data_IF_928997162257
#
_entry.id   IF_928997162257
#
_cell.length_a   1.000
_cell.length_b   1.000
_cell.length_c   1.000
_cell.angle_alpha   90.00
_cell.angle_beta   90.00
_cell.angle_gamma   90.00
#
_symmetry.space_group_name_H-M   'P 1'
#
loop_
_entity.id
_entity.type
_entity.pdbx_description
1 polymer ?
#
# COMPACT_ATOMS: atom_id res chain seq x y z
N UNK A 1 -64.19 48.46 24.48
CA UNK A 1 -62.94 48.81 25.30
C UNK A 1 -62.31 47.17 25.36
N UNK A 2 -62.20 46.55 24.48
CA UNK A 2 -61.62 45.25 24.29
C UNK A 2 -60.36 45.25 23.89
N UNK A 3 -59.23 44.35 24.80
CA UNK A 3 -58.19 44.28 24.53
C UNK A 3 -57.61 42.77 24.44
N UNK A 4 -57.31 42.72 23.37
CA UNK A 4 -56.76 41.50 22.86
C UNK A 4 -55.41 41.17 23.24
N UNK A 5 -54.99 39.79 24.05
CA UNK A 5 -53.67 39.37 24.53
C UNK A 5 -53.41 38.49 23.37
N UNK A 6 -51.84 38.92 22.32
CA UNK A 6 -51.55 38.50 21.62
C UNK A 6 -50.28 37.07 22.66
N UNK A 7 -50.26 35.73 22.31
CA UNK A 7 -49.68 34.94 22.68
C UNK A 7 -48.71 34.70 21.64
N UNK A 8 -47.56 34.71 21.85
CA UNK A 8 -46.19 34.58 21.60
C UNK A 8 -45.85 33.23 21.19
N UNK A 9 -46.16 32.42 20.80
CA UNK A 9 -45.15 30.60 20.93
C UNK A 9 -43.90 31.05 20.30
N UNK A 10 -43.11 30.35 21.07
CA UNK A 10 -41.48 30.14 20.94
C UNK A 10 -42.13 28.65 20.61
N UNK A 11 -41.47 28.71 19.05
CA UNK A 11 -41.00 27.20 19.00
C UNK A 11 -39.28 27.20 18.95
N UNK A 12 -39.11 26.41 20.04
CA UNK A 12 -37.67 25.58 20.35
C UNK A 12 -37.41 24.87 19.15
N UNK A 13 -36.57 25.58 18.42
CA UNK A 13 -35.56 24.44 17.27
C UNK A 13 -34.73 23.44 18.13
N UNK A 14 -35.31 22.16 18.45
CA UNK A 14 -34.24 21.69 18.80
C UNK A 14 -32.95 20.84 17.88
N UNK A 15 -31.93 21.03 17.72
CA UNK A 15 -30.73 20.51 17.02
C UNK A 15 -30.64 19.08 17.54
N UNK A 16 -31.21 18.47 17.03
CA UNK A 16 -30.69 16.72 17.35
C UNK A 16 -29.83 16.45 16.78
N UNK A 17 -28.57 16.68 17.68
CA UNK A 17 -27.28 16.46 17.03
C UNK A 17 -27.04 14.66 16.94
N UNK A 18 -27.21 13.94 15.77
CA UNK A 18 -27.35 12.39 15.78
C UNK A 18 -25.54 11.76 16.36
N UNK A 19 -25.80 10.90 16.70
CA UNK A 19 -24.55 10.37 16.84
C UNK A 19 -23.57 10.17 16.14
N UNK A 20 -22.49 10.99 15.87
CA UNK A 20 -21.10 11.34 15.33
C UNK A 20 -20.70 9.82 15.26
N UNK A 21 -20.54 8.97 14.00
CA UNK A 21 -20.45 7.73 13.88
C UNK A 21 -18.54 8.11 14.01
N UNK A 22 -18.28 7.35 15.24
CA UNK A 22 -16.59 7.40 15.69
C UNK A 22 -15.72 7.36 14.61
N UNK A 23 -14.50 8.00 13.87
CA UNK A 23 -13.89 7.96 13.23
C UNK A 23 -12.73 6.34 13.75
N UNK A 24 -12.78 5.30 12.81
CA UNK A 24 -12.14 4.04 13.15
C UNK A 24 -10.93 5.29 13.68
N UNK A 25 -9.65 4.43 14.70
CA UNK A 25 -8.20 4.83 14.48
C UNK A 25 -7.69 3.68 13.29
N UNK A 26 -6.84 5.13 13.07
CA UNK A 26 -5.69 4.67 12.32
C UNK A 26 -5.10 3.65 12.19
N UNK A 27 -4.10 2.71 11.76
CA UNK A 27 -3.49 1.51 11.98
C UNK A 27 -2.22 2.03 11.39
N UNK A 28 -0.90 1.54 12.06
CA UNK A 28 0.43 2.12 11.74
C UNK A 28 1.17 1.04 11.92
N UNK A 29 2.23 0.83 10.81
CA UNK A 29 3.65 -0.06 11.00
C UNK A 29 4.56 0.41 10.12
N UNK A 30 5.74 0.23 10.40
CA UNK A 30 6.85 0.33 9.83
C UNK A 30 7.58 -1.01 9.49
N UNK A 31 8.19 -0.71 7.96
CA UNK A 31 9.03 -1.46 7.48
C UNK A 31 10.77 -0.81 7.24
N UNK A 32 11.83 -2.10 7.80
CA UNK A 32 13.04 -1.35 7.15
C UNK A 32 13.87 -2.64 6.15
N UNK A 33 14.19 -1.57 5.14
CA UNK A 33 14.77 -1.95 3.64
C UNK A 33 16.34 -2.36 4.19
N UNK A 34 16.44 -3.57 3.85
CA UNK A 34 17.99 -3.85 3.86
C UNK A 34 18.63 -4.00 2.23
N UNK A 35 19.97 -3.98 2.15
CA UNK A 35 20.85 -4.50 1.30
C UNK A 35 20.41 -6.46 1.35
N UNK A 36 20.02 -6.97 -0.07
CA UNK A 36 20.23 -8.49 0.42
C UNK A 36 21.23 -9.01 0.18
N UNK A 37 22.61 -8.49 0.61
CA UNK A 37 23.80 -8.97 0.33
C UNK A 37 24.61 -8.89 2.58
N UNK A 38 24.59 -7.56 2.49
CA UNK A 38 25.56 -7.28 3.70
C UNK A 38 24.11 -6.38 4.52
N UNK A 39 22.99 -6.18 4.66
CA UNK A 39 22.17 -6.24 5.40
C UNK A 39 22.23 -4.53 5.42
N UNK A 40 22.76 -3.29 5.23
CA UNK A 40 22.67 -2.61 5.45
C UNK A 40 21.41 -1.60 5.03
N UNK A 41 20.50 -0.82 5.73
CA UNK A 41 19.68 0.38 6.18
C UNK A 41 19.82 0.55 4.50
N UNK A 42 19.09 0.70 3.80
CA UNK A 42 18.72 1.61 2.38
C UNK A 42 17.84 2.65 2.74
N UNK A 43 16.24 2.60 3.34
CA UNK A 43 15.30 3.14 3.43
C UNK A 43 14.71 2.61 4.74
N UNK A 44 13.64 3.07 5.32
CA UNK A 44 12.55 3.06 6.32
C UNK A 44 10.90 3.10 5.18
N UNK A 45 10.19 2.69 5.48
CA UNK A 45 8.97 2.82 4.89
C UNK A 45 7.79 2.91 6.13
N UNK A 46 6.93 3.87 6.26
CA UNK A 46 6.23 3.93 7.10
C UNK A 46 4.63 3.80 7.02
N UNK A 47 3.46 3.00 7.21
CA UNK A 47 2.66 2.31 6.83
C UNK A 47 1.42 3.21 7.81
N UNK A 48 0.25 4.44 6.92
CA UNK A 48 -0.97 4.65 7.83
C UNK A 48 -1.93 3.78 7.01
N UNK A 49 -2.61 2.87 7.68
CA UNK A 49 -4.21 2.16 7.37
C UNK A 49 -5.83 2.58 7.73
N UNK A 50 -6.31 3.73 7.38
CA UNK A 50 -6.87 4.32 7.65
C UNK A 50 -8.44 4.13 6.94
N UNK A 51 -9.56 4.67 7.47
CA UNK A 51 -10.66 4.77 6.59
C UNK A 51 -11.10 6.80 6.53
N UNK A 52 -11.40 6.77 5.38
CA UNK A 52 -12.19 8.15 5.08
C UNK A 52 -13.05 7.92 4.00
N UNK A 53 -14.27 8.72 4.50
CA UNK A 53 -15.95 8.84 4.19
C UNK A 53 -16.27 7.15 3.44
N UNK A 54 -15.81 5.68 4.57
CA UNK A 54 -15.97 4.83 4.62
C UNK A 54 -15.38 3.88 3.35
N UNK A 55 -14.34 4.22 3.24
CA UNK A 55 -13.19 3.83 2.21
C UNK A 55 -12.02 3.52 2.99
N UNK A 56 -11.58 2.55 2.40
CA UNK A 56 -10.14 2.30 3.21
C UNK A 56 -8.67 2.44 2.30
N UNK A 57 -8.09 3.69 3.23
CA UNK A 57 -6.87 3.89 2.29
C UNK A 57 -5.63 3.80 3.05
N UNK A 58 -4.31 3.94 2.61
CA UNK A 58 -3.38 3.62 3.54
C UNK A 58 -1.98 5.02 2.49
N UNK A 59 -1.70 5.64 3.34
CA UNK A 59 -0.69 6.62 3.15
C UNK A 59 0.75 5.79 3.37
N UNK A 60 1.48 5.70 2.44
CA UNK A 60 3.18 5.18 2.64
C UNK A 60 4.28 6.19 2.59
N UNK A 61 5.04 6.49 3.85
CA UNK A 61 6.36 7.75 3.58
C UNK A 61 7.43 6.55 3.53
N UNK A 62 8.11 6.64 2.20
CA UNK A 62 9.51 6.24 2.70
C UNK A 62 10.69 7.30 3.27
N UNK A 63 11.59 6.97 3.82
CA UNK A 63 12.12 7.94 4.30
C UNK A 63 13.79 7.32 4.38
N UNK A 64 14.72 8.29 4.34
CA UNK A 64 16.65 7.94 4.20
C UNK A 64 16.41 7.12 5.50
N UNK A 65 17.83 6.85 5.38
CA UNK A 65 18.11 6.27 7.04
C UNK A 65 18.56 7.00 7.71
N UNK A 66 18.59 8.55 7.92
CA UNK A 66 18.54 9.82 8.65
C UNK A 66 17.17 9.95 8.53
N UNK A 67 16.01 9.94 8.33
CA UNK A 67 14.96 9.82 8.76
C UNK A 67 14.34 10.95 7.63
N UNK A 68 14.76 11.56 6.91
CA UNK A 68 14.04 12.25 5.61
C UNK A 68 13.29 11.70 4.99
N UNK A 69 11.58 11.92 4.79
CA UNK A 69 11.08 11.37 3.43
C UNK A 69 11.55 11.52 2.40
N UNK A 70 11.88 11.13 1.14
CA UNK A 70 11.76 11.11 -0.35
C UNK A 70 10.89 10.46 -0.79
N UNK A 71 9.80 9.29 -0.49
CA UNK A 71 8.88 8.83 -1.88
C UNK A 71 7.28 9.18 -0.70
N UNK A 72 6.28 9.40 -1.00
CA UNK A 72 5.13 9.74 -0.74
C UNK A 72 3.94 8.38 -1.55
N UNK A 73 3.36 7.52 -1.45
CA UNK A 73 2.67 6.98 -1.94
C UNK A 73 1.42 6.84 -1.50
N UNK A 74 0.06 6.80 -2.18
CA UNK A 74 -1.09 6.70 -1.83
C UNK A 74 -1.66 5.30 -2.37
N UNK A 75 -2.84 4.77 -1.82
CA UNK A 75 -3.44 3.54 -2.05
C UNK A 75 -4.99 4.02 -1.17
N UNK A 76 -5.64 3.61 -2.78
CA UNK A 76 -7.10 4.01 -2.31
C UNK A 76 -8.49 2.54 -2.85
N UNK A 77 -8.71 1.59 -1.80
CA UNK A 77 -9.35 0.42 -2.19
C UNK A 77 -10.62 0.75 -2.54
N UNK A 78 -10.99 2.05 -2.57
CA UNK A 78 -12.45 1.98 -3.42
C UNK A 78 -12.61 1.56 -4.19
N UNK A 79 -12.11 1.30 -5.74
CA UNK A 79 -12.36 0.28 -6.96
C UNK A 79 -12.13 -0.95 -5.90
N UNK A 80 -11.25 -1.32 -5.06
CA UNK A 80 -11.44 -2.89 -4.86
C UNK A 80 -10.25 -3.33 -4.07
N UNK A 81 -10.18 -4.19 -2.78
CA UNK A 81 -9.16 -4.20 -2.14
C UNK A 81 -7.53 -4.82 -2.83
N UNK A 82 -8.08 -5.69 -3.84
CA UNK A 82 -6.83 -5.96 -4.71
C UNK A 82 -6.58 -5.24 -5.89
N UNK A 83 -7.34 -4.14 -6.20
CA UNK A 83 -6.78 -3.51 -7.25
C UNK A 83 -7.19 -2.33 -6.80
N UNK A 84 -6.17 -1.56 -6.06
CA UNK A 84 -6.80 -0.44 -5.66
C UNK A 84 -6.67 0.98 -6.82
N UNK A 85 -6.28 2.16 -6.68
CA UNK A 85 -6.05 3.11 -7.18
C UNK A 85 -4.83 3.58 -6.54
N UNK A 86 -3.51 3.68 -7.15
CA UNK A 86 -2.63 4.22 -6.20
C UNK A 86 -1.94 5.45 -6.96
N UNK A 87 -0.95 5.85 -5.96
CA UNK A 87 -0.06 7.75 -6.68
C UNK A 87 1.01 7.28 -6.05
N UNK A 88 2.22 7.07 -6.58
CA UNK A 88 3.98 7.29 -5.82
C UNK A 88 4.40 8.46 -6.73
N UNK A 89 4.66 9.09 -5.90
CA UNK A 89 5.97 10.31 -6.44
C UNK A 89 7.02 10.59 -5.13
N UNK A 90 8.37 10.19 -5.66
CA UNK A 90 9.89 9.91 -5.86
C UNK A 90 10.28 11.95 -5.98
N UNK A 91 10.58 12.25 -4.91
CA UNK A 91 11.31 13.47 -5.00
C UNK A 91 12.62 13.37 -5.36
N UNK A 92 13.29 12.65 -5.20
CA UNK A 92 14.65 12.57 -5.71
C UNK A 92 15.01 12.55 -7.30
N UNK A 93 14.08 11.90 -7.90
CA UNK A 93 13.95 11.84 -9.40
C UNK A 93 12.90 12.48 -10.39
N UNK A 94 11.36 12.56 -9.55
CA UNK A 94 10.66 13.31 -9.97
C UNK A 94 9.77 11.84 -10.67
N UNK A 95 10.46 10.45 -10.42
CA UNK A 95 9.62 9.60 -11.05
C UNK A 95 8.48 9.70 -10.18
N UNK A 96 7.54 9.38 -10.53
CA UNK A 96 6.03 9.05 -10.62
C UNK A 96 5.42 7.86 -11.42
N UNK A 97 4.46 7.29 -10.50
CA UNK A 97 3.35 5.99 -11.15
C UNK A 97 2.22 5.67 -10.69
N UNK A 98 1.15 5.25 -11.01
CA UNK A 98 -0.14 5.08 -10.44
C UNK A 98 -1.26 4.12 -11.32
N UNK A 99 -2.16 4.47 -10.73
CA UNK A 99 -3.38 3.53 -10.97
C UNK A 99 -4.99 5.12 -11.04
N UNK A 100 -5.09 5.44 -11.50
CA UNK A 100 -6.35 6.90 -11.36
C UNK A 100 -7.57 6.26 -11.69
N UNK A 101 -8.54 6.07 -11.18
CA UNK A 101 -9.95 6.17 -11.85
C UNK A 101 -10.73 7.34 -11.95
N UNK A 102 -11.11 7.67 -13.10
CA UNK A 102 -11.71 8.95 -13.53
C UNK A 102 -13.18 8.68 -14.23
N UNK A 103 -14.38 8.71 -13.92
CA UNK A 103 -15.58 9.13 -14.50
C UNK A 103 -15.91 6.89 -15.35
N UNK A 104 -15.58 6.47 -13.63
CA UNK A 104 -15.75 4.42 -14.05
C UNK A 104 -14.45 4.27 -14.88
N UNK A 105 -13.33 4.33 -15.76
CA UNK A 105 -12.34 4.81 -16.33
C UNK A 105 -11.27 4.81 -15.49
N UNK A 106 -10.47 3.10 -15.95
CA UNK A 106 -9.13 3.69 -14.78
C UNK A 106 -8.00 3.69 -15.79
N UNK A 107 -6.85 4.19 -15.68
CA UNK A 107 -5.51 4.42 -16.17
C UNK A 107 -4.97 4.02 -15.26
N UNK A 108 -3.89 3.85 -16.07
CA UNK A 108 -2.62 3.46 -15.36
C UNK A 108 -1.24 4.37 -16.12
N UNK A 109 -0.25 4.94 -15.27
CA UNK A 109 0.56 6.19 -15.78
C UNK A 109 2.13 6.34 -15.19
N UNK A 110 2.87 6.33 -15.73
CA UNK A 110 4.55 6.59 -15.16
C UNK A 110 5.04 7.89 -16.21
N UNK A 111 5.39 8.63 -15.08
CA UNK A 111 6.80 9.35 -15.35
C UNK A 111 7.65 9.64 -15.20
N UNK A 112 9.12 8.94 -15.97
CA UNK A 112 9.97 8.67 -15.65
C UNK A 112 11.19 9.12 -14.53
N UNK A 113 10.42 10.55 -14.73
CA UNK A 113 11.21 11.30 -13.96
C UNK A 113 11.01 12.84 -14.28
N UNK A 114 11.13 14.19 -13.35
CA UNK A 114 11.04 15.70 -13.09
C UNK A 114 10.63 15.86 -14.62
N UNK A 115 11.39 15.58 -15.96
CA UNK A 115 11.54 16.24 -17.07
C UNK A 115 10.87 15.45 -18.21
N UNK A 116 10.05 14.19 -18.12
CA UNK A 116 9.66 13.25 -19.01
C UNK A 116 8.37 13.51 -19.23
N UNK A 117 7.92 13.19 -20.07
CA UNK A 117 6.23 13.40 -20.24
C UNK A 117 5.69 12.10 -19.53
N UNK A 118 4.21 12.15 -19.22
CA UNK A 118 3.92 11.42 -17.99
C UNK A 118 2.99 10.35 -19.65
N UNK A 119 3.52 9.13 -19.34
CA UNK A 119 3.09 8.01 -20.64
C UNK A 119 1.67 7.04 -19.30
N UNK A 120 0.56 7.23 -20.31
CA UNK A 120 -1.04 6.19 -19.48
C UNK A 120 -1.47 5.30 -20.55
N UNK A 121 -2.22 4.68 -20.55
CA UNK A 121 -2.65 3.53 -20.82
C UNK A 121 -4.05 3.45 -19.93
N UNK A 122 -5.41 3.32 -20.91
CA UNK A 122 -5.94 2.95 -20.16
C UNK A 122 -6.44 1.27 -19.85
N UNK A 123 -6.49 0.85 -18.72
CA UNK A 123 -6.69 -0.65 -18.36
C UNK A 123 -8.25 -0.91 -17.61
N UNK A 124 -8.42 -2.40 -17.94
CA UNK A 124 -9.46 -2.97 -17.95
C UNK A 124 -9.07 -4.40 -16.71
N UNK A 125 -9.18 -4.06 -15.81
CA UNK A 125 -8.40 -5.07 -14.94
C UNK A 125 -9.25 -6.68 -15.07
N UNK A 126 -8.36 -7.78 -15.37
CA UNK A 126 -9.00 -9.23 -15.52
C UNK A 126 -9.25 -9.78 -14.03
N UNK A 127 -9.93 -10.75 -14.56
CA UNK A 127 -10.38 -11.48 -13.21
C UNK A 127 -9.12 -11.75 -12.42
N UNK A 128 -9.31 -11.84 -10.95
CA UNK A 128 -7.66 -11.76 -9.74
C UNK A 128 -6.67 -11.60 -9.99
N UNK A 129 -7.08 -10.01 -10.57
CA UNK A 129 -6.14 -8.96 -11.07
C UNK A 129 -5.80 -8.24 -9.50
N UNK A 130 -3.90 -8.28 -9.70
CA UNK A 130 -3.87 -7.39 -8.78
C UNK A 130 -3.05 -6.40 -8.82
N UNK A 131 -2.94 -5.11 -8.54
CA UNK A 131 -2.01 -3.71 -8.11
C UNK A 131 -1.90 -3.59 -7.34
N UNK A 132 -0.22 -3.46 -7.52
CA UNK A 132 1.04 -2.83 -6.33
C UNK A 132 0.32 -3.49 -4.79
N UNK A 133 0.10 -2.85 -3.82
CA UNK A 133 0.03 -3.02 -2.33
C UNK A 133 -1.33 -3.97 -2.60
N UNK A 134 -2.22 -4.21 -3.67
CA UNK A 134 -3.09 -4.72 -3.07
C UNK A 134 -2.83 -6.55 -3.12
N UNK A 135 -1.59 -6.92 -3.49
CA UNK A 135 -1.11 -8.32 -3.16
C UNK A 135 -0.93 -8.58 -1.95
N UNK A 136 -0.94 -7.81 -0.85
CA UNK A 136 -1.36 -8.03 0.83
C UNK A 136 -2.63 -8.58 0.73
N UNK A 137 -4.28 -7.71 -0.21
CA UNK A 137 -5.27 -7.82 0.25
C UNK A 137 -5.55 -9.44 -0.68
N UNK A 138 -5.22 -9.79 -1.48
CA UNK A 138 -4.67 -10.36 -2.61
C UNK A 138 -4.58 -11.84 -1.88
N UNK A 139 -3.62 -11.90 -0.82
CA UNK A 139 -2.98 -13.13 0.04
C UNK A 139 -3.83 -13.15 0.99
N UNK A 140 -4.41 -12.63 1.65
CA UNK A 140 -5.13 -12.73 3.20
C UNK A 140 -6.40 -13.05 2.71
N UNK A 141 -7.71 -12.55 1.70
CA UNK A 141 -8.39 -13.51 0.47
C UNK A 141 -8.30 -14.56 0.34
N UNK A 142 -7.04 -14.92 -0.38
CA UNK A 142 -6.77 -16.34 -0.55
C UNK A 142 -5.93 -16.91 0.31
N UNK A 143 -5.71 -16.93 1.68
CA UNK A 143 -5.11 -17.51 2.52
C UNK A 143 -5.01 -18.96 2.59
N UNK A 144 -6.33 -19.94 2.87
CA UNK A 144 -6.60 -21.11 2.68
C UNK A 144 -6.02 -21.58 1.13
N UNK A 145 -6.31 -21.03 0.09
CA UNK A 145 -6.45 -21.48 -1.05
C UNK A 145 -4.21 -21.42 -1.11
N UNK A 146 -3.91 -20.26 -1.12
CA UNK A 146 -2.60 -20.17 -1.14
C UNK A 146 -1.88 -20.95 0.15
N UNK A 147 -2.23 -21.39 1.01
CA UNK A 147 -1.73 -22.47 2.09
C UNK A 147 -1.63 -23.87 1.57
N UNK A 148 -2.31 -23.88 0.73
CA UNK A 148 -2.56 -25.51 -0.15
C UNK A 148 -1.30 -26.16 -0.56
N UNK A 149 -1.36 -26.63 -1.90
CA UNK A 149 -0.42 -26.94 -2.35
C UNK A 149 -0.65 -26.42 -3.90
N UNK A 150 -1.25 -26.27 -3.91
CA UNK A 150 -2.04 -25.13 -5.37
C UNK A 150 -1.11 -24.17 -6.07
N UNK A 151 -0.91 -23.12 -7.18
CA UNK A 151 -0.55 -22.19 -7.56
C UNK A 151 -1.51 -21.79 -8.02
N UNK A 152 -1.61 -20.42 -7.32
CA UNK A 152 -3.14 -19.48 -8.03
C UNK A 152 -2.61 -18.12 -8.78
N UNK A 153 -2.79 -18.50 -10.19
CA UNK A 153 -2.46 -17.57 -11.08
C UNK A 153 -3.14 -16.22 -10.37
N UNK A 154 -2.74 -15.20 -11.34
CA UNK A 154 -3.08 -13.95 -10.83
C UNK A 154 -2.27 -12.73 -11.90
N UNK A 155 -2.98 -12.14 -12.50
CA UNK A 155 -2.06 -10.98 -13.41
C UNK A 155 -2.06 -10.03 -12.29
N UNK A 156 -1.02 -9.24 -12.69
CA UNK A 156 -0.17 -8.39 -11.97
C UNK A 156 0.17 -7.05 -12.81
N UNK A 157 -0.05 -6.09 -12.19
CA UNK A 157 -0.21 -4.55 -13.17
C UNK A 157 1.36 -4.04 -13.03
N UNK A 158 2.16 -4.16 -13.74
CA UNK A 158 3.80 -3.72 -14.32
C UNK A 158 3.30 -1.85 -14.41
N UNK A 159 3.39 -1.22 -12.93
CA UNK A 159 2.61 0.15 -13.62
C UNK A 159 4.22 0.77 -14.37
N UNK A 160 5.18 0.58 -14.63
CA UNK A 160 5.90 1.16 -15.43
C UNK A 160 5.91 0.82 -16.81
N UNK A 161 5.53 -0.19 -17.28
CA UNK A 161 5.08 -1.27 -18.31
C UNK A 161 3.99 -0.93 -18.89
N UNK A 162 2.38 0.14 -17.85
CA UNK A 162 1.17 0.23 -17.97
C UNK A 162 0.53 -1.03 -18.59
N UNK A 163 0.84 -2.44 -18.30
CA UNK A 163 -0.04 -3.62 -18.86
C UNK A 163 0.33 -5.03 -17.86
N UNK A 164 -0.96 -5.39 -17.67
CA UNK A 164 -1.02 -7.01 -16.82
C UNK A 164 0.13 -7.61 -17.74
N UNK A 165 0.72 -8.64 -16.29
CA UNK A 165 1.31 -10.15 -16.85
C UNK A 165 1.33 -10.78 -15.70
N UNK A 166 1.39 -12.31 -16.51
CA UNK A 166 0.84 -13.48 -15.76
C UNK A 166 1.62 -13.93 -15.31
N UNK A 167 1.21 -13.38 -13.71
CA UNK A 167 2.16 -14.20 -12.43
C UNK A 167 1.72 -15.12 -11.60
N UNK A 168 2.27 -15.77 -10.69
CA UNK A 168 1.42 -16.91 -9.97
C UNK A 168 1.85 -16.68 -8.77
N UNK A 169 1.23 -16.81 -7.63
CA UNK A 169 1.38 -17.26 -6.33
C UNK A 169 1.17 -18.06 -5.77
N UNK A 170 2.26 -18.87 -4.57
CA UNK A 170 2.39 -20.58 -4.16
C UNK A 170 2.84 -20.40 -2.95
N UNK A 171 2.34 -20.91 -1.83
CA UNK A 171 3.21 -21.24 -0.75
C UNK A 171 4.59 -21.84 -0.78
N UNK A 172 5.77 -21.02 0.11
CA UNK A 172 7.42 -21.84 -0.14
C UNK A 172 7.35 -22.54 0.96
N UNK A 173 6.85 -22.13 1.66
CA UNK A 173 7.63 -22.78 3.55
C UNK A 173 6.43 -22.24 4.27
N UNK A 174 6.62 -23.14 5.16
CA UNK A 174 6.45 -22.45 6.82
C UNK A 174 7.63 -22.51 7.47
N UNK A 175 8.02 -21.28 8.39
CA UNK A 175 8.66 -21.13 9.25
C UNK A 175 8.42 -21.28 10.65
N UNK A 176 8.92 -21.58 12.04
CA UNK A 176 8.49 -21.76 13.26
C UNK A 176 7.27 -23.31 13.33
N UNK A 177 6.63 -23.77 14.52
CA UNK A 177 6.27 -25.18 14.77
C UNK A 177 4.43 -25.12 15.16
N UNK A 178 3.70 -25.58 14.13
CA UNK A 178 2.19 -25.72 14.73
C UNK A 178 1.73 -25.04 14.51
N UNK A 179 1.58 -24.12 13.05
CA UNK A 179 0.86 -22.88 12.88
C UNK A 179 0.84 -21.75 13.89
N UNK A 180 2.44 -22.18 14.74
CA UNK A 180 2.54 -20.93 15.08
C UNK A 180 4.31 -20.33 14.09
N UNK A 181 4.25 -19.12 14.09
CA UNK A 181 5.33 -18.80 13.19
C UNK A 181 4.98 -17.92 11.59
N UNK A 182 5.92 -18.02 10.99
CA UNK A 182 6.07 -17.07 9.97
C UNK A 182 5.18 -18.31 8.43
N UNK A 183 4.69 -17.62 7.51
CA UNK A 183 4.28 -18.46 6.45
C UNK A 183 4.47 -17.36 5.16
N UNK A 184 5.49 -18.47 4.00
CA UNK A 184 6.12 -17.64 2.93
C UNK A 184 5.34 -17.68 1.58
N UNK A 185 5.38 -17.04 0.80
CA UNK A 185 4.54 -17.04 -0.06
C UNK A 185 5.26 -16.75 -1.54
N UNK A 186 5.71 -17.23 -2.66
CA UNK A 186 6.09 -16.58 -3.92
C UNK A 186 5.68 -16.49 -4.93
N UNK A 187 6.14 -14.87 -5.45
CA UNK A 187 5.07 -14.28 -6.42
C UNK A 187 6.29 -14.12 -7.34
N UNK A 188 5.81 -15.16 -8.54
CA UNK A 188 6.70 -14.92 -9.86
C UNK A 188 6.00 -15.12 -10.76
N UNK A 189 6.74 -14.87 -11.74
CA UNK A 189 6.27 -14.75 -13.85
C UNK A 189 5.76 -16.21 -13.55
N UNK A 190 4.57 -16.21 -14.53
CA UNK A 190 4.07 -17.39 -14.98
C UNK A 190 5.05 -17.80 -16.29
N UNK A 191 4.88 -19.24 -15.98
CA UNK A 191 5.38 -19.50 -17.55
C UNK A 191 7.08 -20.90 -17.19
N UNK A 192 7.20 -21.84 -17.75
CA UNK A 192 8.53 -22.65 -17.59
C UNK A 192 9.93 -22.21 -17.11
N UNK A 193 10.19 -20.85 -17.93
CA UNK A 193 11.58 -19.98 -17.45
C UNK A 193 11.15 -19.06 -16.19
N UNK A 194 10.06 -19.04 -15.28
CA UNK A 194 9.82 -18.77 -13.97
C UNK A 194 10.55 -18.71 -12.69
N UNK A 195 11.43 -20.15 -13.15
CA UNK A 195 12.86 -20.23 -11.64
C UNK A 195 14.21 -19.56 -11.85
N UNK A 196 14.55 -18.81 -13.32
CA UNK A 196 15.94 -18.00 -13.28
C UNK A 196 15.20 -16.50 -13.62
N UNK A 197 13.63 -16.14 -13.15
CA UNK A 197 13.64 -14.47 -13.72
C UNK A 197 13.77 -14.22 -11.63
N UNK A 198 13.96 -12.52 -11.38
CA UNK A 198 13.45 -12.37 -9.99
C UNK A 198 11.47 -12.30 -9.53
N UNK A 199 12.44 -12.91 -8.78
CA UNK A 199 10.91 -13.14 -8.05
C UNK A 199 10.42 -12.68 -6.79
N UNK A 200 9.17 -12.60 -6.18
CA UNK A 200 9.50 -11.88 -4.39
C UNK A 200 8.77 -12.72 -3.90
N UNK A 201 9.60 -13.14 -2.80
CA UNK A 201 9.29 -13.94 -1.53
C UNK A 201 8.27 -12.83 -0.03
N UNK A 202 7.24 -13.14 0.48
CA UNK A 202 6.88 -12.72 1.09
C UNK A 202 6.39 -13.38 2.73
N UNK A 203 6.73 -13.17 3.59
CA UNK A 203 6.16 -13.78 4.98
C UNK A 203 4.89 -12.70 5.40
N UNK A 204 4.38 -13.51 6.25
CA UNK A 204 3.34 -12.82 6.75
C UNK A 204 3.27 -14.18 8.09
N UNK A 205 2.78 -13.34 9.28
CA UNK A 205 2.51 -14.07 10.59
C UNK A 205 1.18 -14.77 10.69
N UNK A 206 1.75 -16.31 10.52
CA UNK A 206 0.16 -17.48 10.05
C UNK A 206 -0.86 -16.95 11.06
N UNK A 207 -1.08 -16.57 12.28
CA UNK A 207 -1.77 -16.44 13.08
C UNK A 207 -3.31 -15.15 12.85
N UNK A 208 -2.00 -14.38 12.67
CA UNK A 208 -2.42 -12.50 12.41
C UNK A 208 -2.85 -11.94 11.15
N UNK A 209 -2.01 -13.12 9.90
CA UNK A 209 -1.86 -12.80 8.28
C UNK A 209 -1.49 -11.32 8.56
N UNK A 210 -0.33 -10.98 9.44
CA UNK A 210 -0.28 -9.53 9.18
C UNK A 210 1.17 -9.67 8.56
N UNK A 211 1.79 -8.87 8.03
CA UNK A 211 3.21 -8.75 6.58
C UNK A 211 4.27 -8.91 7.94
N UNK A 212 5.17 -9.90 7.60
CA UNK A 212 6.50 -9.66 8.56
C UNK A 212 7.89 -9.30 7.75
N UNK A 213 7.88 -10.00 6.82
CA UNK A 213 9.19 -9.69 5.73
C UNK A 213 8.46 -9.41 4.21
N UNK A 214 9.44 -9.34 3.90
CA UNK A 214 9.21 -9.00 1.73
C UNK A 214 10.71 -9.56 1.43
N UNK A 215 10.80 -9.63 0.52
CA UNK A 215 12.40 -10.16 -0.46
C UNK A 215 11.82 -9.61 -1.79
N UNK A 216 12.34 -9.18 -2.59
CA UNK A 216 13.13 -8.70 -3.86
C UNK A 216 12.85 -7.75 -4.43
N UNK A 217 12.24 -7.35 -5.41
CA UNK A 217 12.86 -5.93 -6.19
C UNK A 217 11.03 -5.08 -5.85
N UNK A 218 11.65 -4.09 -5.36
CA UNK A 218 11.08 -2.72 -4.61
C UNK A 218 10.02 -1.87 -5.53
N UNK A 219 9.39 -1.52 -5.48
CA UNK A 219 9.17 0.67 -6.50
C UNK A 219 10.00 1.26 -6.07
N UNK A 220 10.99 0.94 -4.98
CA UNK A 220 11.70 2.30 -5.04
C UNK A 220 13.37 2.08 -5.61
N UNK A 221 13.27 3.10 -6.43
CA UNK A 221 14.77 2.91 -7.29
C UNK A 221 16.18 3.98 -6.88
N UNK A 222 17.23 2.94 -7.06
CA UNK A 222 18.18 3.49 -6.74
C UNK A 222 19.00 4.61 -8.19
N UNK A 223 20.68 4.37 -8.34
CA UNK A 223 21.49 4.43 -8.79
C UNK A 223 21.09 3.85 -10.29
N UNK A 224 20.97 4.67 -11.34
CA UNK A 224 20.44 4.22 -12.72
C UNK A 224 19.09 3.69 -13.30
N UNK A 225 18.02 4.60 -12.00
CA UNK A 225 16.43 4.65 -12.52
C UNK A 225 16.30 3.26 -12.25
N UNK A 226 17.09 2.00 -11.40
CA UNK A 226 16.53 0.16 -11.39
C UNK A 226 16.25 0.10 -10.18
N UNK A 227 15.25 -0.55 -10.23
CA UNK A 227 14.36 -0.83 -9.05
C UNK A 227 15.50 -1.71 -7.55
N UNK A 228 15.31 -1.48 -6.48
CA UNK A 228 16.04 -2.11 -5.92
C UNK A 228 16.27 -3.09 -5.25
N UNK A 229 16.91 -4.25 -5.39
CA UNK A 229 16.49 -5.57 -4.62
C UNK A 229 17.02 -5.61 -3.00
N UNK A 230 15.46 -6.17 -2.24
CA UNK A 230 15.96 -5.57 -0.88
C UNK A 230 14.85 -6.73 0.14
N UNK A 231 15.58 -6.64 1.36
CA UNK A 231 15.09 -7.11 2.46
C UNK A 231 14.44 -6.37 3.07
N UNK A 232 13.11 -6.70 3.17
CA UNK A 232 12.17 -5.40 4.35
C UNK A 232 11.57 -6.02 5.33
N UNK A 233 11.72 -5.85 6.48
CA UNK A 233 11.75 -6.33 7.71
C UNK A 233 10.44 -5.57 8.75
N UNK A 234 9.22 -6.12 8.79
CA UNK A 234 8.21 -5.68 9.92
C UNK A 234 8.06 -5.77 10.78
N UNK A 235 8.77 -5.57 12.37
CA UNK A 235 8.79 -5.88 13.47
C UNK A 235 7.45 -5.47 13.90
N UNK A 236 6.58 -6.65 14.39
CA UNK A 236 5.44 -6.97 15.38
C UNK A 236 5.75 -5.00 16.59
N UNK A 237 6.68 -5.07 16.74
CA UNK A 237 6.95 -3.95 17.88
C UNK A 237 6.79 -2.42 17.71
N UNK A 238 7.23 -2.74 16.20
CA UNK A 238 6.78 -1.39 15.07
C UNK A 238 5.09 -0.97 15.21
N UNK A 239 4.19 -1.92 15.56
CA UNK A 239 3.07 -1.93 15.19
C UNK A 239 2.15 -1.27 16.34
N UNK A 240 1.29 -0.33 15.66
CA UNK A 240 0.03 0.55 16.61
C UNK A 240 -1.10 0.71 15.97
N UNK A 241 -2.22 -0.13 16.61
CA UNK A 241 -3.73 -0.10 16.43
C UNK A 241 -4.65 1.23 16.53
N UNK A 242 -3.87 1.71 17.64
CA UNK A 242 -4.90 3.45 18.08
C UNK A 242 -4.06 4.36 17.47
N UNK A 243 -3.67 4.63 16.24
CA UNK A 243 -3.30 6.10 15.60
C UNK A 243 -4.26 7.09 15.46
N UNK A 244 -3.72 8.36 15.92
CA UNK A 244 -4.58 9.38 15.57
C UNK A 244 -4.68 9.77 14.18
N UNK A 245 -5.62 9.78 13.98
CA UNK A 245 -6.08 10.75 12.72
C UNK A 245 -5.42 12.19 12.14
N UNK A 246 -4.82 12.91 12.93
CA UNK A 246 -3.72 14.16 13.09
C UNK A 246 -2.55 13.55 12.96
N UNK A 247 -2.09 12.42 13.16
CA UNK A 247 -0.92 11.73 12.69
C UNK A 247 -0.96 11.30 11.44
N UNK A 248 -1.47 10.75 10.59
CA UNK A 248 -2.46 10.75 9.21
C UNK A 248 -2.18 12.36 8.58
N UNK A 249 -2.47 13.08 9.27
CA UNK A 249 -2.46 14.12 8.53
C UNK A 249 -0.86 15.07 8.50
N UNK A 250 -0.37 14.95 9.77
CA UNK A 250 0.67 15.33 9.92
C UNK A 250 1.87 14.62 8.68
N UNK A 251 1.70 13.31 8.69
CA UNK A 251 2.58 12.45 7.67
C UNK A 251 2.13 12.87 6.03
N UNK A 252 0.95 13.28 6.15
CA UNK A 252 0.14 13.67 4.37
C UNK A 252 0.99 15.21 4.34
N UNK A 253 1.24 15.91 5.04
CA UNK A 253 1.80 17.17 4.92
C UNK A 253 3.63 17.12 5.10
N UNK A 254 3.86 15.71 4.89
CA UNK A 254 6.03 16.37 5.29
C UNK A 254 6.00 16.35 4.43
N UNK A 255 7.28 17.37 4.38
CA UNK A 255 7.76 17.67 2.93
C UNK A 255 9.15 16.50 2.84
N UNK A 256 9.01 16.48 1.31
CA UNK A 256 9.71 15.20 0.39
C UNK A 256 11.11 15.93 0.29
N UNK A 257 12.32 14.60 0.26
CA UNK A 257 13.58 15.53 -0.21
C UNK A 257 14.32 15.07 -1.47
N UNK A 258 15.10 15.83 -1.94
CA UNK A 258 15.40 15.16 -3.24
C UNK A 258 16.95 14.74 -3.25
N UNK A 259 16.97 14.11 -2.13
CA UNK A 259 18.64 13.54 -1.89
C UNK A 259 18.42 12.85 -0.41
N UNK A 260 18.76 11.64 -0.54
CA UNK A 260 19.43 11.28 1.28
C UNK A 260 21.19 11.45 0.93
N UNK A 261 21.25 11.95 2.66
CA UNK A 261 22.53 12.30 3.19
C UNK A 261 23.41 10.87 2.30
N UNK A 262 24.70 10.32 2.01
CA UNK A 262 24.97 9.65 1.73
C UNK A 262 25.82 8.93 2.86
N UNK A 263 25.21 7.51 3.21
CA UNK A 263 25.96 6.82 4.67
C UNK A 263 27.25 6.04 4.41
#
# INVERSE_FOLDING_TARGET
MWLTRASLLLVATGVLSGPGVAARAAQYYRGYAYTADDHRLLYTESHWLYEEQGVSRRLVIYACPDGQAFVRKWVDTGPGSAIPDVDMFDARTGYREGVRTHAGQREVYVQSDATASEKHALIAPPQNAVIDAGFDAFVREHWDALSGPGVQPLPFLILSQLHFVDFSARKLRDEGGDGQGVRWFRLQLAGWYAFVLPHIDVAYDAQTHELYQYRGLSNIRGAGNRNLNVTIEFPPAERRHDVAQTEVQGASGMPLTGHCASS
#
